data_IF_322854100928
#
_entry.id   IF_322854100928
#
_cell.length_a   1.000
_cell.length_b   1.000
_cell.length_c   1.000
_cell.angle_alpha   90.00
_cell.angle_beta   90.00
_cell.angle_gamma   90.00
#
_symmetry.space_group_name_H-M   'P 1'
#
loop_
_entity.id
_entity.type
_entity.pdbx_description
1 polymer ?
#
# COMPACT_ATOMS: atom_id res chain seq x y z
N UNK A 1 20.61 23.92 5.66
CA UNK A 1 20.46 22.22 5.84
C UNK A 1 18.99 22.29 6.40
N UNK A 2 18.31 21.61 5.12
CA UNK A 2 16.54 20.96 4.66
C UNK A 2 17.19 19.61 5.79
N UNK A 3 16.28 19.43 6.67
CA UNK A 3 16.05 18.29 7.75
C UNK A 3 14.86 17.74 6.33
N UNK A 4 15.39 17.07 5.72
CA UNK A 4 14.47 15.52 5.02
C UNK A 4 13.68 14.68 6.43
N UNK A 5 12.86 15.05 6.65
CA UNK A 5 12.60 13.91 7.20
C UNK A 5 12.31 12.36 6.42
N UNK A 6 12.92 11.64 6.95
CA UNK A 6 13.05 10.41 6.52
C UNK A 6 11.63 9.79 6.20
N UNK A 7 10.49 9.91 5.53
CA UNK A 7 9.39 9.17 5.57
C UNK A 7 9.03 7.62 5.68
N UNK A 8 8.19 7.45 6.49
CA UNK A 8 8.34 5.81 7.05
C UNK A 8 7.17 4.74 5.95
N UNK A 9 7.84 3.48 5.87
CA UNK A 9 6.50 2.87 4.84
C UNK A 9 6.47 1.85 5.74
N UNK A 10 4.87 1.79 5.93
CA UNK A 10 3.87 0.39 6.46
C UNK A 10 3.66 -0.50 4.97
N UNK A 11 3.55 -1.66 5.27
CA UNK A 11 3.44 -2.83 4.45
C UNK A 11 2.62 -4.18 5.22
N UNK A 12 1.40 -4.36 4.80
CA UNK A 12 0.52 -5.31 4.92
C UNK A 12 0.22 -5.79 3.52
N UNK A 13 0.53 -7.39 4.05
CA UNK A 13 0.63 -8.17 3.05
C UNK A 13 -0.87 -9.33 2.93
N UNK A 14 -1.18 -9.25 2.27
CA UNK A 14 -2.72 -10.64 2.01
C UNK A 14 -2.50 -11.20 0.89
N UNK A 15 -1.74 -12.42 1.12
CA UNK A 15 -1.60 -13.48 0.62
C UNK A 15 -0.93 -14.56 0.52
N UNK A 16 0.20 -14.84 -0.07
CA UNK A 16 0.74 -16.23 0.24
C UNK A 16 2.33 -15.69 0.61
N UNK A 17 3.26 -16.84 0.81
CA UNK A 17 4.56 -16.14 0.73
C UNK A 17 5.34 -15.42 -0.57
N UNK A 18 5.01 -15.83 -1.75
CA UNK A 18 5.40 -15.00 -2.59
C UNK A 18 5.14 -13.28 -2.77
N UNK A 19 3.82 -13.29 -1.90
CA UNK A 19 3.52 -11.60 -1.57
C UNK A 19 4.60 -11.33 -0.37
N UNK A 20 4.91 -12.14 0.55
CA UNK A 20 5.78 -11.70 1.49
C UNK A 20 7.27 -11.52 0.86
N UNK A 21 7.88 -12.12 -0.10
CA UNK A 21 8.87 -11.70 -1.02
C UNK A 21 8.81 -10.59 -1.52
N UNK A 22 7.56 -10.45 -2.70
CA UNK A 22 7.01 -8.95 -3.31
C UNK A 22 7.03 -8.09 -2.55
N UNK A 23 6.68 -8.09 -1.30
CA UNK A 23 6.49 -7.28 0.08
C UNK A 23 7.76 -6.63 0.01
N UNK A 24 8.60 -7.58 0.74
CA UNK A 24 9.95 -7.04 1.07
C UNK A 24 10.88 -6.23 0.05
N UNK A 25 10.96 -7.33 -1.50
CA UNK A 25 11.53 -6.47 -2.40
C UNK A 25 10.96 -4.80 -2.62
N UNK A 26 9.35 -4.50 -2.36
CA UNK A 26 9.45 -3.29 -2.54
C UNK A 26 9.51 -2.62 -1.50
N UNK A 27 9.49 -3.02 -0.71
CA UNK A 27 9.92 -2.08 0.79
C UNK A 27 11.39 -1.33 0.60
N UNK A 28 12.19 -2.66 -0.16
CA UNK A 28 14.01 -2.38 -0.10
C UNK A 28 14.03 -1.44 -1.43
N UNK A 29 13.10 -1.80 -3.12
CA UNK A 29 13.47 -0.79 -3.78
C UNK A 29 13.06 0.48 -3.11
N UNK A 30 11.66 0.93 -2.72
CA UNK A 30 11.41 2.02 -2.21
C UNK A 30 12.37 3.22 -1.39
N UNK A 31 12.49 2.13 -0.52
CA UNK A 31 13.91 2.64 0.14
C UNK A 31 15.07 3.00 -0.34
N UNK A 32 15.69 2.24 -1.45
CA UNK A 32 16.55 2.57 -2.50
C UNK A 32 16.01 3.90 -3.16
N UNK A 33 15.09 4.12 -3.88
CA UNK A 33 14.82 4.66 -4.84
C UNK A 33 14.14 6.46 -4.08
N UNK A 34 13.39 6.30 -3.20
CA UNK A 34 12.69 7.22 -2.27
C UNK A 34 13.30 7.80 -0.92
N UNK A 35 14.29 6.70 -0.24
CA UNK A 35 14.55 6.99 0.77
C UNK A 35 13.77 6.30 2.02
N UNK A 36 12.92 5.63 1.51
CA UNK A 36 11.73 5.12 2.68
C UNK A 36 11.84 4.53 3.63
N UNK A 37 11.79 4.71 5.43
CA UNK A 37 12.40 3.60 6.02
C UNK A 37 11.34 2.36 6.42
N UNK A 38 11.20 1.38 6.29
CA UNK A 38 9.96 0.11 6.74
C UNK A 38 9.95 0.81 8.34
N UNK A 39 8.40 0.26 8.29
CA UNK A 39 7.93 0.25 10.03
C UNK A 39 7.48 -0.48 9.95
N UNK A 40 7.14 -1.17 11.68
CA UNK A 40 6.22 -2.51 11.78
C UNK A 40 5.07 -1.82 12.42
N UNK A 41 4.42 -0.31 12.22
CA UNK A 41 3.67 0.36 12.68
C UNK A 41 2.92 1.09 12.11
N UNK A 42 2.04 0.95 11.69
CA UNK A 42 0.86 1.63 10.40
C UNK A 42 0.51 3.17 11.41
N UNK A 43 0.05 3.12 12.35
CA UNK A 43 -0.05 4.59 13.02
C UNK A 43 1.24 5.25 13.08
N UNK A 44 2.29 4.52 12.71
CA UNK A 44 3.81 5.96 12.91
C UNK A 44 3.94 5.74 11.37
N UNK A 45 3.82 5.27 10.26
CA UNK A 45 3.65 5.58 8.78
C UNK A 45 3.07 6.93 8.31
N UNK A 46 3.87 7.25 7.09
CA UNK A 46 3.50 8.27 6.14
C UNK A 46 3.00 7.80 5.03
N UNK A 47 3.43 6.40 4.79
CA UNK A 47 3.07 5.52 3.80
C UNK A 47 2.35 4.17 4.19
N UNK A 48 1.27 3.71 3.71
CA UNK A 48 0.73 2.52 4.09
C UNK A 48 0.49 1.86 2.86
N UNK A 49 0.73 0.76 2.54
CA UNK A 49 0.86 -0.18 1.31
C UNK A 49 0.38 -1.82 1.66
N UNK A 50 -0.94 -1.94 1.00
CA UNK A 50 -1.51 -3.19 0.97
C UNK A 50 -1.20 -4.03 -0.35
N UNK A 51 -0.36 -4.86 0.14
CA UNK A 51 0.19 -5.74 -1.03
C UNK A 51 -0.50 -7.55 -0.84
N UNK A 52 -1.77 -7.84 -2.23
CA UNK A 52 -2.51 -8.68 -2.24
C UNK A 52 -2.48 -9.57 -2.82
N UNK A 53 -2.67 -10.71 -3.32
CA UNK A 53 -3.35 -11.61 -4.35
C UNK A 53 -4.52 -11.83 -4.17
N UNK A 54 -4.74 -11.86 -5.89
CA UNK A 54 -6.14 -12.10 -6.53
C UNK A 54 -6.90 -13.81 -6.20
N UNK A 55 -5.88 -14.99 -5.84
CA UNK A 55 -6.51 -16.31 -5.95
C UNK A 55 -7.38 -16.47 -4.70
N UNK A 56 -7.16 -15.78 -3.80
CA UNK A 56 -7.83 -16.31 -2.40
C UNK A 56 -9.31 -16.18 -2.09
N UNK A 57 -9.98 -16.96 -1.93
CA UNK A 57 -11.23 -16.45 -1.63
C UNK A 57 -11.64 -15.52 -0.81
N UNK A 58 -12.33 -14.41 -1.02
CA UNK A 58 -12.62 -13.20 -0.39
C UNK A 58 -11.56 -12.12 -0.50
N UNK A 59 -10.66 -11.91 -1.44
CA UNK A 59 -9.46 -11.47 -1.54
C UNK A 59 -9.54 -9.95 -1.76
N UNK A 60 -11.20 -8.96 -2.43
CA UNK A 60 -11.70 -8.14 -2.40
C UNK A 60 -12.33 -7.80 -1.22
N UNK A 61 -12.93 -8.52 -0.73
CA UNK A 61 -13.41 -8.00 0.77
C UNK A 61 -12.55 -7.49 1.87
N UNK A 62 -11.29 -8.39 1.67
CA UNK A 62 -10.27 -8.14 3.26
C UNK A 62 -9.60 -7.02 2.49
N UNK A 63 -9.20 -6.59 1.31
CA UNK A 63 -8.60 -5.27 0.29
C UNK A 63 -9.43 -4.23 1.24
N UNK A 64 -11.29 -4.21 0.95
CA UNK A 64 -12.22 -3.37 1.26
C UNK A 64 -12.25 -3.29 3.14
N UNK A 65 -12.03 -4.39 3.72
CA UNK A 65 -12.13 -4.45 5.66
C UNK A 65 -10.46 -3.93 5.57
N UNK A 66 -9.26 -3.82 5.32
CA UNK A 66 -8.59 -3.34 5.42
C UNK A 66 -8.61 -1.58 5.16
N UNK A 67 -9.10 -1.22 3.85
CA UNK A 67 -8.73 0.13 3.57
C UNK A 67 -10.11 0.41 4.72
N UNK A 68 -11.72 0.47 5.19
CA UNK A 68 -11.73 0.52 6.36
C UNK A 68 -11.19 0.91 7.53
N UNK A 69 -10.15 -0.10 8.03
CA UNK A 69 -9.40 0.05 9.34
C UNK A 69 -8.62 1.28 8.91
N UNK A 70 -7.54 1.61 7.47
CA UNK A 70 -7.18 2.54 7.60
C UNK A 70 -7.83 3.67 7.44
N UNK A 71 -8.99 4.03 7.15
CA UNK A 71 -9.63 5.79 7.16
C UNK A 71 -9.39 6.24 8.65
N UNK A 72 -9.53 5.61 9.66
CA UNK A 72 -9.32 6.24 10.83
C UNK A 72 -7.68 7.12 10.67
N UNK A 73 -6.47 6.42 10.42
CA UNK A 73 -5.59 6.96 10.50
C UNK A 73 -5.53 7.94 9.23
N UNK A 74 -6.34 8.03 8.48
CA UNK A 74 -6.16 9.06 6.87
C UNK A 74 -6.89 10.14 7.48
N UNK A 75 -7.90 10.15 8.69
CA UNK A 75 -8.50 11.09 9.32
C UNK A 75 -7.63 11.68 9.98
N UNK A 76 -6.91 11.10 10.80
CA UNK A 76 -5.79 11.95 11.91
C UNK A 76 -4.79 12.47 10.96
N UNK A 77 -4.29 12.20 10.47
CA UNK A 77 -2.87 12.01 9.26
C UNK A 77 -3.62 12.25 7.49
N UNK A 78 -3.99 14.14 7.48
CA UNK A 78 -4.47 13.77 6.50
C UNK A 78 -3.58 14.13 4.77
N UNK A 79 -1.93 13.78 5.26
CA UNK A 79 -1.19 13.57 4.63
C UNK A 79 -0.61 12.66 4.06
N UNK A 80 -1.09 11.34 4.51
CA UNK A 80 -0.54 9.70 4.76
C UNK A 80 -1.62 9.06 3.52
N UNK A 81 -0.24 8.44 2.73
CA UNK A 81 -0.63 8.30 1.27
C UNK A 81 -1.32 6.34 1.45
N UNK A 82 -1.82 6.06 0.92
CA UNK A 82 -2.49 4.46 1.19
C UNK A 82 -2.64 4.14 -0.38
N UNK A 83 -1.30 2.94 -0.62
CA UNK A 83 -1.27 2.69 -1.74
C UNK A 83 -2.00 0.99 -1.70
N UNK A 84 -2.61 0.51 -2.83
CA UNK A 84 -2.21 -0.97 -2.73
C UNK A 84 -1.96 -1.68 -4.58
N UNK A 85 -1.42 -2.68 -4.08
CA UNK A 85 -0.50 -3.22 -4.92
C UNK A 85 -0.68 -4.70 -4.82
N UNK A 86 -0.07 -5.55 -5.87
CA UNK A 86 -0.63 -6.98 -5.95
C UNK A 86 -1.22 -7.47 -6.82
N UNK A 87 -1.90 -8.17 -6.99
CA UNK A 87 -2.82 -8.92 -8.41
C UNK A 87 -4.52 -8.56 -8.16
N UNK A 88 -4.99 -8.35 -7.29
CA UNK A 88 -6.15 -7.80 -6.70
C UNK A 88 -5.98 -6.38 -7.28
N UNK A 89 -5.15 -5.32 -7.10
CA UNK A 89 -5.01 -3.99 -7.89
C UNK A 89 -4.81 -3.84 -9.13
N UNK A 90 -4.35 -4.84 -9.63
CA UNK A 90 -3.99 -4.90 -11.28
C UNK A 90 -5.56 -5.55 -12.00
N UNK A 91 -6.32 -6.49 -11.55
CA UNK A 91 -7.25 -6.96 -11.88
C UNK A 91 -8.54 -6.14 -11.58
N UNK A 92 -8.52 -5.45 -10.38
CA UNK A 92 -10.03 -4.58 -9.94
C UNK A 92 -9.75 -3.40 -9.32
N UNK A 93 -8.39 -2.74 -9.53
CA UNK A 93 -8.03 -1.56 -9.41
C UNK A 93 -8.92 -0.05 -9.56
N UNK A 94 -10.16 -0.20 -10.58
CA UNK A 94 -11.12 0.53 -11.15
C UNK A 94 -12.45 0.47 -10.27
N UNK A 95 -12.27 -0.79 -9.81
CA UNK A 95 -13.74 -0.95 -8.52
C UNK A 95 -12.84 -0.56 -7.02
N UNK A 96 -11.77 -1.29 -6.65
CA UNK A 96 -11.16 -0.64 -5.49
C UNK A 96 -11.36 1.26 -5.65
N UNK A 97 -11.32 2.06 -5.99
CA UNK A 97 -11.05 3.51 -6.61
C UNK A 97 -12.49 4.11 -6.44
N UNK A 98 -13.84 3.34 -6.75
CA UNK A 98 -15.25 3.52 -5.92
C UNK A 98 -15.84 2.89 -4.74
N UNK A 99 -15.31 1.91 -4.57
CA UNK A 99 -16.06 1.31 -3.15
C UNK A 99 -15.26 1.54 -2.24
N UNK A 100 -13.89 1.73 -1.91
CA UNK A 100 -13.01 2.16 -0.73
C UNK A 100 -13.52 3.00 -0.02
N UNK A 101 -13.80 2.85 1.35
CA UNK A 101 -14.69 3.57 2.22
C UNK A 101 -13.33 5.05 2.37
N UNK A 102 -12.86 5.26 1.43
CA UNK A 102 -11.88 6.67 1.74
C UNK A 102 -12.18 7.29 0.42
N UNK A 103 -11.85 8.68 0.65
CA UNK A 103 -11.73 9.41 -0.56
C UNK A 103 -11.00 8.52 -1.66
N UNK A 104 -11.61 8.67 -3.49
CA UNK A 104 -10.66 8.47 -4.27
C UNK A 104 -9.77 8.58 -4.48
N UNK A 105 -9.06 10.46 -4.16
CA UNK A 105 -7.75 11.19 -4.41
C UNK A 105 -6.80 10.41 -2.93
N UNK A 106 -7.57 9.41 -2.18
CA UNK A 106 -6.54 9.26 -1.04
C UNK A 106 -5.88 8.13 -1.41
N UNK A 107 -6.42 6.92 -2.10
CA UNK A 107 -5.76 5.73 -2.73
C UNK A 107 -5.33 5.69 -4.05
N UNK A 108 -4.32 5.42 -4.28
CA UNK A 108 -3.86 4.81 -5.09
C UNK A 108 -3.55 2.82 -5.17
N UNK A 109 -4.20 2.84 -6.41
CA UNK A 109 -4.62 1.31 -6.80
C UNK A 109 -3.62 1.21 -8.51
N UNK A 110 -2.31 0.34 -8.07
CA UNK A 110 -1.64 -0.45 -9.37
C UNK A 110 -1.14 -1.20 -8.92
N UNK A 111 -0.52 -1.67 -10.37
CA UNK A 111 0.26 -2.72 -10.35
C UNK A 111 1.76 -2.07 -9.78
N UNK A 112 2.29 -2.47 -8.10
CA UNK A 112 3.46 -1.43 -8.18
C UNK A 112 4.33 -2.28 -8.93
N UNK A 113 4.89 -3.19 -8.90
CA UNK A 113 5.80 -4.24 -9.49
C UNK A 113 6.05 -3.07 -11.15
N UNK A 114 5.55 -2.38 -11.77
CA UNK A 114 5.64 -1.76 -12.82
C UNK A 114 5.82 -0.25 -12.54
N UNK A 115 5.92 0.01 -11.61
CA UNK A 115 6.39 1.16 -11.31
C UNK A 115 7.63 1.26 -11.02
N UNK A 116 8.49 0.28 -9.65
CA UNK A 116 9.23 0.50 -9.28
C UNK A 116 10.59 -0.46 -10.28
N UNK A 117 9.87 -0.57 -11.53
CA UNK A 117 10.75 -0.77 -12.31
C UNK A 117 10.64 -0.77 -13.65
N UNK A 118 10.99 0.86 -14.62
CA UNK A 118 10.89 0.77 -15.88
C UNK A 118 12.32 1.72 -16.51
N UNK A 119 13.23 0.99 -16.45
CA UNK A 119 14.23 1.60 -17.53
C UNK A 119 13.93 -0.08 -18.28
#
# INVERSE_FOLDING_TARGET
MSDSVTKKLFVETHGCQMNEYDSARMADLLGESHGLEPTDSADDADILLLNTCSIREKAQEKVFHQLGRWKHLKQKKPDLIIGVGGCVASQEGAEIGKRAPLRRSDIWATNIASSAGND
#
